data_IF_058260328235
#
_entry.id   IF_058260328235
#
_cell.length_a   1.000
_cell.length_b   1.000
_cell.length_c   1.000
_cell.angle_alpha   90.00
_cell.angle_beta   90.00
_cell.angle_gamma   90.00
#
_symmetry.space_group_name_H-M   'P 1'
#
loop_
_entity.id
_entity.type
_entity.pdbx_description
1 polymer ?
#
# COMPACT_ATOMS: atom_id res chain seq x y z
N UNK A 1 44.65 23.49 -81.76
CA UNK A 1 43.34 23.50 -82.72
C UNK A 1 42.49 22.97 -81.97
N UNK A 2 41.39 24.08 -82.10
CA UNK A 2 39.75 23.54 -82.28
C UNK A 2 38.81 23.13 -81.50
N UNK A 3 38.52 23.29 -80.50
CA UNK A 3 37.05 22.82 -79.53
C UNK A 3 37.13 21.41 -78.66
N UNK A 4 36.04 21.23 -78.05
CA UNK A 4 34.68 21.93 -77.43
C UNK A 4 34.10 21.12 -76.27
N UNK A 5 33.42 21.46 -75.32
CA UNK A 5 32.39 23.20 -75.47
C UNK A 5 31.11 22.32 -74.34
N UNK A 6 30.95 23.04 -73.56
CA UNK A 6 29.71 23.29 -72.14
C UNK A 6 30.55 22.08 -71.22
N UNK A 7 29.87 22.28 -69.58
CA UNK A 7 29.66 23.19 -68.47
C UNK A 7 28.49 22.51 -68.06
N UNK A 8 28.22 22.17 -66.75
CA UNK A 8 27.48 22.51 -65.81
C UNK A 8 28.33 21.77 -64.27
N UNK A 9 28.41 23.18 -63.19
CA UNK A 9 28.18 23.11 -61.95
C UNK A 9 27.53 21.69 -61.27
N UNK A 10 28.35 21.31 -60.27
CA UNK A 10 27.68 20.51 -58.96
C UNK A 10 28.16 20.65 -57.81
N UNK A 11 27.37 21.22 -56.61
CA UNK A 11 28.15 21.71 -55.67
C UNK A 11 28.99 20.38 -54.69
N UNK A 12 29.95 20.73 -54.08
CA UNK A 12 30.25 19.67 -53.16
C UNK A 12 28.92 19.73 -51.83
N UNK A 13 28.50 18.62 -51.25
CA UNK A 13 28.17 18.46 -49.57
C UNK A 13 28.76 17.29 -49.40
N UNK A 14 29.34 17.44 -48.06
CA UNK A 14 30.03 16.66 -47.37
C UNK A 14 28.84 15.60 -46.41
N UNK A 15 29.26 14.61 -47.01
CA UNK A 15 28.96 12.90 -46.28
C UNK A 15 29.03 13.01 -44.68
N UNK A 16 28.79 13.50 -43.27
CA UNK A 16 29.16 12.51 -42.58
C UNK A 16 27.81 12.09 -41.85
N UNK A 17 28.16 10.60 -41.49
CA UNK A 17 27.49 9.51 -41.05
C UNK A 17 26.78 9.83 -39.95
N UNK A 18 25.37 9.75 -39.78
CA UNK A 18 24.57 8.79 -38.41
C UNK A 18 23.62 7.85 -38.93
N UNK A 19 24.56 6.70 -37.67
CA UNK A 19 23.09 5.88 -37.82
C UNK A 19 21.79 5.98 -37.22
N UNK A 20 21.03 4.80 -38.11
CA UNK A 20 19.63 5.02 -37.54
C UNK A 20 19.76 4.12 -36.87
N UNK A 21 19.71 4.83 -35.42
CA UNK A 21 19.12 3.86 -34.18
C UNK A 21 17.32 3.91 -34.04
N UNK A 22 17.12 2.41 -33.79
CA UNK A 22 14.78 2.85 -34.07
C UNK A 22 14.80 3.81 -32.71
N UNK A 23 14.54 4.83 -32.86
CA UNK A 23 14.18 5.87 -31.80
C UNK A 23 12.42 4.99 -30.84
N UNK A 24 12.87 4.86 -29.89
CA UNK A 24 12.01 4.13 -29.29
C UNK A 24 10.91 5.99 -28.81
N UNK A 25 9.70 5.59 -29.48
CA UNK A 25 9.24 6.94 -29.03
C UNK A 25 8.60 6.55 -27.66
N UNK A 26 9.21 7.55 -26.66
CA UNK A 26 8.72 7.33 -25.20
C UNK A 26 7.34 8.54 -25.70
N UNK A 27 6.61 7.58 -25.49
CA UNK A 27 4.90 8.59 -24.74
C UNK A 27 5.28 9.27 -24.04
N UNK A 28 5.00 10.61 -24.32
CA UNK A 28 5.24 11.60 -22.99
C UNK A 28 4.22 11.04 -21.93
N UNK A 29 4.39 11.07 -20.49
CA UNK A 29 3.46 10.33 -19.43
C UNK A 29 2.96 11.43 -19.22
N UNK A 30 1.88 11.56 -19.74
CA UNK A 30 0.39 12.66 -18.91
C UNK A 30 0.39 12.59 -17.93
N UNK A 31 1.12 13.46 -17.16
CA UNK A 31 0.44 13.79 -15.52
C UNK A 31 -0.60 14.45 -15.78
N UNK A 32 -1.90 13.19 -15.57
CA UNK A 32 -3.12 13.40 -15.86
C UNK A 32 -3.90 13.72 -14.17
N UNK A 33 -2.68 15.22 -13.60
CA UNK A 33 -4.00 15.31 -12.57
C UNK A 33 -4.94 14.95 -12.01
N UNK A 34 -5.25 14.13 -11.59
CA UNK A 34 -6.82 14.24 -11.06
C UNK A 34 -7.20 15.01 -10.44
N UNK A 35 -8.58 15.32 -11.31
CA UNK A 35 -9.84 16.19 -11.14
C UNK A 35 -9.95 16.59 -9.52
N UNK A 36 -9.57 17.68 -8.74
CA UNK A 36 -9.71 18.10 -7.75
C UNK A 36 -11.08 18.59 -7.52
N UNK A 37 -12.13 18.26 -7.22
CA UNK A 37 -13.37 18.40 -7.29
C UNK A 37 -14.05 19.65 -6.08
N UNK A 38 -13.28 19.31 -4.92
CA UNK A 38 -13.48 20.02 -3.43
C UNK A 38 -12.72 20.51 -2.62
N UNK A 39 -12.15 21.99 -2.47
CA UNK A 39 -11.07 22.34 -2.03
C UNK A 39 -11.68 23.09 -1.26
N UNK A 40 -11.08 23.51 0.58
CA UNK A 40 -11.20 24.21 1.45
C UNK A 40 -9.35 24.52 1.28
N UNK A 41 -9.38 25.96 1.04
CA UNK A 41 -7.63 26.48 1.90
C UNK A 41 -7.83 26.83 3.59
N UNK A 42 -8.96 27.31 4.05
CA UNK A 42 -9.07 27.59 4.88
C UNK A 42 -8.89 29.40 4.98
N UNK A 43 -8.73 29.99 3.99
CA UNK A 43 -8.28 31.17 3.56
C UNK A 43 -9.47 32.53 4.23
N UNK A 44 -10.50 31.60 4.52
CA UNK A 44 -11.53 33.17 4.62
C UNK A 44 -12.45 32.51 5.87
N UNK A 45 -13.43 33.26 6.10
CA UNK A 45 -13.83 33.30 8.16
C UNK A 45 -12.50 33.43 9.00
N UNK A 46 -13.42 33.45 9.88
CA UNK A 46 -12.39 34.26 11.10
C UNK A 46 -12.62 33.43 12.46
N UNK A 47 -11.84 32.85 13.09
CA UNK A 47 -11.88 32.41 14.48
C UNK A 47 -10.57 32.48 15.58
N UNK A 48 -10.39 33.50 15.76
CA UNK A 48 -9.31 33.78 16.58
C UNK A 48 -9.07 32.77 17.65
N UNK A 49 -10.36 32.77 18.32
CA UNK A 49 -10.39 32.14 19.93
C UNK A 49 -10.30 30.19 19.68
N UNK A 50 -9.64 29.52 20.57
CA UNK A 50 -9.54 27.97 20.44
C UNK A 50 -10.86 27.25 20.86
N UNK A 51 -11.80 27.74 22.11
CA UNK A 51 -13.22 27.00 21.81
C UNK A 51 -13.85 26.75 21.05
N UNK A 52 -14.62 25.76 21.38
CA UNK A 52 -15.16 25.23 19.76
C UNK A 52 -16.79 26.22 19.80
N UNK A 53 -16.56 26.54 18.20
CA UNK A 53 -17.48 27.15 17.75
C UNK A 53 -17.58 27.14 16.28
N UNK A 54 -18.61 26.93 15.42
CA UNK A 54 -18.42 27.37 14.00
C UNK A 54 -17.71 28.41 13.30
N UNK A 55 -17.34 28.26 12.04
CA UNK A 55 -16.84 29.02 11.18
C UNK A 55 -17.05 29.01 10.44
N UNK A 56 -18.11 30.17 9.75
CA UNK A 56 -18.32 30.27 7.53
C UNK A 56 -17.00 30.22 7.05
N UNK A 57 -16.34 29.39 6.25
CA UNK A 57 -15.65 29.15 5.39
C UNK A 57 -15.61 29.46 4.07
N UNK A 58 -15.11 29.11 3.18
CA UNK A 58 -15.73 29.07 1.29
C UNK A 58 -16.05 27.92 0.81
N UNK A 59 -16.41 26.88 1.32
CA UNK A 59 -16.57 25.50 1.22
C UNK A 59 -17.96 25.63 2.08
N UNK A 60 -18.33 26.12 3.32
CA UNK A 60 -19.53 25.89 3.78
C UNK A 60 -19.05 26.31 5.77
N UNK A 61 -19.48 25.58 6.52
CA UNK A 61 -19.81 26.07 7.98
C UNK A 61 -19.04 24.53 8.34
N UNK A 62 -18.06 24.87 9.16
CA UNK A 62 -17.49 23.58 9.99
C UNK A 62 -16.51 24.04 11.59
N UNK A 63 -16.77 23.31 12.05
CA UNK A 63 -16.80 23.54 13.63
C UNK A 63 -15.59 23.08 14.42
N UNK A 64 -14.50 24.28 14.45
CA UNK A 64 -13.48 24.50 15.01
C UNK A 64 -13.35 24.41 16.67
N UNK A 65 -12.88 22.85 17.77
CA UNK A 65 -12.59 22.69 18.66
C UNK A 65 -11.14 22.62 19.09
N UNK A 66 -10.95 23.38 20.30
CA UNK A 66 -9.95 23.63 20.68
C UNK A 66 -8.72 23.97 19.05
N UNK A 67 -9.53 24.96 18.32
CA UNK A 67 -9.17 25.50 16.90
C UNK A 67 -9.06 26.84 16.18
N UNK A 68 -8.13 27.41 16.15
CA UNK A 68 -8.16 28.79 15.80
C UNK A 68 -7.64 28.99 14.41
N UNK A 69 -8.17 29.73 13.44
CA UNK A 69 -8.12 30.40 12.29
C UNK A 69 -6.51 31.30 12.36
N UNK A 70 -5.94 31.24 11.60
CA UNK A 70 -4.53 31.97 12.25
C UNK A 70 -3.20 32.08 11.18
N UNK A 71 -3.25 33.55 10.82
CA UNK A 71 -2.35 34.25 9.83
C UNK A 71 -1.13 34.64 10.18
N UNK A 72 -0.36 34.57 11.22
CA UNK A 72 0.88 35.17 11.76
C UNK A 72 2.22 34.15 11.24
N UNK A 73 3.21 34.83 11.15
CA UNK A 73 4.55 34.22 10.96
C UNK A 73 4.48 32.95 10.80
N UNK A 74 4.37 32.31 12.54
CA UNK A 74 4.19 31.07 13.10
C UNK A 74 3.29 30.18 12.11
N UNK A 75 1.98 30.45 11.30
CA UNK A 75 1.74 29.90 10.78
C UNK A 75 1.68 29.47 9.41
N UNK A 76 2.34 28.06 9.17
CA UNK A 76 2.94 28.02 8.30
C UNK A 76 1.37 27.06 7.10
N UNK A 77 1.43 28.12 6.20
CA UNK A 77 0.28 28.23 5.20
C UNK A 77 0.57 28.52 4.02
N UNK A 78 0.20 28.22 2.93
CA UNK A 78 -0.21 28.51 1.45
C UNK A 78 -1.54 29.56 1.51
N UNK A 79 -1.24 30.33 1.44
CA UNK A 79 -2.20 31.51 1.05
C UNK A 79 -2.13 32.24 2.56
N UNK A 80 -3.22 33.15 3.14
CA UNK A 80 -3.18 34.02 3.63
C UNK A 80 -3.60 33.51 5.29
N UNK A 81 -4.29 32.40 5.48
CA UNK A 81 -4.03 31.96 6.86
C UNK A 81 -4.32 30.40 7.10
N UNK A 82 -3.89 29.81 7.96
CA UNK A 82 -4.55 28.25 8.05
C UNK A 82 -4.96 27.80 9.79
N UNK A 83 -5.47 26.93 9.67
CA UNK A 83 -5.71 26.27 10.92
C UNK A 83 -4.68 25.58 11.75
N UNK A 84 -4.83 26.26 13.06
CA UNK A 84 -4.27 26.13 14.07
C UNK A 84 -5.05 25.00 14.99
N UNK A 85 -4.76 23.84 15.67
CA UNK A 85 -5.13 22.36 16.43
C UNK A 85 -4.01 22.49 17.80
N UNK A 86 -4.54 22.30 18.88
CA UNK A 86 -4.04 22.31 20.21
C UNK A 86 -5.16 21.48 20.74
N UNK A 87 -4.28 20.82 21.75
CA UNK A 87 -5.03 19.48 22.82
C UNK A 87 -5.47 18.63 22.01
N UNK A 88 -6.48 18.16 22.40
CA UNK A 88 -7.56 16.99 21.17
C UNK A 88 -8.45 17.87 20.43
N UNK A 89 -7.57 18.60 19.50
CA UNK A 89 -8.17 19.34 18.37
C UNK A 89 -8.68 19.09 17.45
N UNK A 90 -10.13 19.61 17.15
CA UNK A 90 -10.89 18.67 15.81
C UNK A 90 -11.25 20.12 14.58
N UNK A 91 -11.02 19.16 13.79
CA UNK A 91 -11.63 20.27 12.61
C UNK A 91 -13.32 19.27 11.76
N UNK A 92 -14.43 19.94 11.93
CA UNK A 92 -15.71 18.98 11.47
C UNK A 92 -16.45 19.61 10.73
N UNK A 93 -16.18 18.91 9.35
CA UNK A 93 -17.75 19.62 8.26
C UNK A 93 -18.99 19.35 8.85
N UNK A 94 -19.91 20.07 8.88
CA UNK A 94 -21.13 20.72 9.06
C UNK A 94 -22.03 20.13 7.81
N UNK A 95 -21.67 19.87 6.94
CA UNK A 95 -22.48 19.33 5.38
C UNK A 95 -21.29 18.61 4.74
N UNK A 96 -22.30 17.32 4.04
CA UNK A 96 -22.00 16.31 3.37
C UNK A 96 -21.48 16.70 2.11
N UNK A 97 -20.52 16.16 1.25
CA UNK A 97 -20.22 16.33 0.04
C UNK A 97 -21.56 15.41 -1.15
N UNK A 98 -21.86 15.52 -2.22
CA UNK A 98 -22.81 14.51 -2.46
C UNK A 98 -22.44 13.40 -3.22
N UNK A 99 -21.09 13.55 -3.43
CA UNK A 99 -20.41 12.84 -4.28
C UNK A 99 -19.40 11.87 -4.02
N UNK A 100 -19.48 11.25 -3.07
CA UNK A 100 -18.56 10.76 -2.16
C UNK A 100 -17.14 11.45 -2.16
N UNK A 101 -16.07 10.79 -1.88
CA UNK A 101 -14.51 10.63 -1.80
C UNK A 101 -13.87 9.22 -2.13
N UNK A 102 -12.81 9.86 -3.21
CA UNK A 102 -12.00 8.86 -4.01
C UNK A 102 -10.83 8.98 -3.11
N UNK A 103 -9.76 10.18 -2.99
CA UNK A 103 -9.00 10.60 -2.28
C UNK A 103 -9.01 11.85 -1.44
N UNK A 104 -8.29 11.64 -0.38
CA UNK A 104 -8.36 13.24 0.34
C UNK A 104 -6.56 13.82 0.53
N UNK A 105 -6.60 14.96 0.09
CA UNK A 105 -5.10 15.86 0.48
C UNK A 105 -5.59 16.96 1.26
N UNK A 106 -4.23 16.41 2.41
CA UNK A 106 -4.46 17.66 3.43
C UNK A 106 -2.85 18.36 3.87
N UNK A 107 -2.88 19.65 3.95
CA UNK A 107 -1.70 20.23 4.07
C UNK A 107 -1.30 20.39 5.95
N UNK A 108 -0.04 20.04 6.21
CA UNK A 108 0.36 20.25 7.39
C UNK A 108 2.06 20.35 8.16
N UNK A 109 1.69 20.99 9.00
CA UNK A 109 3.51 20.92 9.77
C UNK A 109 2.75 21.47 11.04
N UNK A 110 4.22 21.46 11.80
CA UNK A 110 4.35 21.55 13.28
C UNK A 110 4.27 23.33 13.23
N UNK A 111 3.27 24.11 14.17
CA UNK A 111 3.53 25.75 14.02
C UNK A 111 4.78 25.99 14.95
N UNK A 112 5.75 26.83 14.38
CA UNK A 112 6.47 27.83 14.08
C UNK A 112 7.86 26.50 14.68
N UNK A 113 7.85 26.32 15.72
CA UNK A 113 8.86 25.54 16.87
C UNK A 113 8.24 25.11 17.69
N UNK A 114 6.93 24.42 17.96
CA UNK A 114 6.40 23.55 18.43
C UNK A 114 6.71 21.88 18.82
N UNK A 115 6.46 20.97 19.59
CA UNK A 115 6.63 20.09 19.82
C UNK A 115 5.90 19.26 18.62
N UNK A 116 6.44 17.96 17.85
CA UNK A 116 5.91 17.24 17.28
C UNK A 116 4.23 17.04 17.69
N UNK A 117 3.55 16.55 16.63
CA UNK A 117 2.10 16.22 17.32
C UNK A 117 1.42 14.76 15.88
N UNK A 118 0.65 14.09 16.28
CA UNK A 118 -0.06 13.14 15.84
C UNK A 118 -1.45 13.35 15.52
N UNK A 119 -2.22 12.97 14.51
CA UNK A 119 -3.46 13.21 14.21
C UNK A 119 -3.90 12.20 13.33
N UNK A 120 -5.68 12.46 13.08
CA UNK A 120 -6.49 11.21 11.97
C UNK A 120 -7.24 11.94 11.15
N UNK A 121 -7.63 11.42 10.31
CA UNK A 121 -8.65 11.67 9.33
C UNK A 121 -9.43 10.90 9.30
N UNK A 122 -10.85 11.51 9.63
CA UNK A 122 -12.40 10.11 9.95
C UNK A 122 -13.04 11.28 9.13
N UNK A 123 -14.28 10.00 8.45
CA UNK A 123 -15.38 9.93 7.63
C UNK A 123 -16.50 9.31 8.51
N UNK A 124 -17.53 10.01 8.03
CA UNK A 124 -18.90 9.21 8.48
C UNK A 124 -19.41 9.83 7.03
N UNK A 125 -20.12 8.78 7.06
CA UNK A 125 -20.56 7.96 5.57
C UNK A 125 -22.54 7.84 6.15
N UNK A 126 -23.16 8.76 5.05
CA UNK A 126 -24.77 8.23 5.00
C UNK A 126 -25.46 6.81 4.53
N UNK A 127 -24.34 6.07 3.62
CA UNK A 127 -24.58 4.62 3.74
C UNK A 127 -24.39 3.64 4.29
N UNK A 128 -24.55 3.76 5.64
CA UNK A 128 -24.41 2.82 6.58
C UNK A 128 -25.78 3.44 7.52
N UNK A 129 -26.04 4.03 6.94
CA UNK A 129 -27.04 5.34 8.23
C UNK A 129 -26.58 4.84 9.48
N UNK A 130 -25.55 4.89 9.86
CA UNK A 130 -25.28 4.88 11.49
C UNK A 130 -24.37 5.84 12.06
N UNK A 131 -24.37 6.56 11.66
CA UNK A 131 -23.76 7.57 12.30
C UNK A 131 -22.51 7.93 12.80
N UNK A 132 -21.78 7.06 12.02
CA UNK A 132 -20.59 6.04 12.94
C UNK A 132 -19.34 7.14 11.80
N UNK A 133 -18.40 7.84 13.23
CA UNK A 133 -17.31 8.30 12.61
C UNK A 133 -16.24 6.73 12.71
N UNK A 134 -15.63 6.68 11.35
CA UNK A 134 -14.69 5.37 10.69
C UNK A 134 -13.41 6.66 10.81
N UNK A 135 -12.74 5.91 10.79
CA UNK A 135 -11.01 6.47 10.63
C UNK A 135 -10.73 6.14 9.32
N UNK A 136 -10.14 7.09 8.87
CA UNK A 136 -9.75 7.09 7.33
C UNK A 136 -7.79 6.92 6.86
N UNK A 137 -7.47 5.62 6.58
CA UNK A 137 -6.11 5.28 6.80
C UNK A 137 -5.45 5.42 7.82
N UNK A 138 -4.13 5.84 8.02
CA UNK A 138 -2.91 5.62 8.81
C UNK A 138 -3.02 6.83 9.42
N UNK A 139 -2.32 7.27 11.23
CA UNK A 139 -2.18 7.92 11.71
C UNK A 139 -1.39 8.67 11.25
N UNK A 140 -1.56 10.00 11.60
CA UNK A 140 -0.60 10.51 10.62
C UNK A 140 0.43 11.75 11.46
N UNK A 141 2.07 11.82 11.88
CA UNK A 141 2.93 12.20 12.85
C UNK A 141 3.40 13.47 11.55
N UNK A 142 3.21 14.61 12.44
CA UNK A 142 3.65 15.77 11.82
C UNK A 142 5.05 16.29 12.90
N UNK A 143 5.82 16.00 11.94
CA UNK A 143 7.30 16.44 12.84
C UNK A 143 8.09 17.81 11.72
N UNK A 144 7.53 18.50 10.95
CA UNK A 144 8.18 19.31 10.05
C UNK A 144 7.62 20.90 10.38
N UNK A 145 8.42 21.94 10.50
CA UNK A 145 7.94 23.35 9.92
C UNK A 145 7.47 23.78 8.39
N UNK A 146 8.31 23.01 7.71
CA UNK A 146 7.72 22.88 5.81
C UNK A 146 6.47 21.99 5.97
N UNK A 147 5.39 22.74 5.58
CA UNK A 147 4.12 22.23 5.02
C UNK A 147 4.08 20.50 4.02
N UNK A 148 3.68 19.85 4.44
CA UNK A 148 3.79 18.35 4.12
C UNK A 148 2.34 18.06 3.54
N UNK A 149 2.20 17.76 2.12
CA UNK A 149 0.48 17.16 1.79
C UNK A 149 0.99 15.63 2.27
N UNK A 150 -0.12 15.06 2.94
CA UNK A 150 -0.18 13.73 2.93
C UNK A 150 -2.04 13.47 2.04
N UNK A 151 -1.82 12.51 1.58
CA UNK A 151 -2.90 11.63 0.77
C UNK A 151 -3.13 10.58 1.68
N UNK A 152 -4.97 10.73 1.93
CA UNK A 152 -5.58 9.20 1.72
C UNK A 152 -7.01 9.20 1.26
N UNK A 153 -6.12 7.21 0.58
CA UNK A 153 -7.43 7.02 0.35
C UNK A 153 -8.52 6.43 0.83
N UNK A 154 -10.08 7.06 0.15
CA UNK A 154 -11.33 6.24 1.38
C UNK A 154 -12.27 5.54 0.62
N UNK A 155 -11.95 6.15 -0.76
CA UNK A 155 -13.16 5.40 -1.96
C UNK A 155 -14.21 4.92 -1.34
N UNK A 156 -14.97 6.54 -0.33
CA UNK A 156 -16.41 6.12 -0.16
C UNK A 156 -17.58 6.74 -0.80
N UNK A 157 -18.54 6.01 -1.27
CA UNK A 157 -19.17 6.48 -2.16
C UNK A 157 -20.27 7.16 -1.31
N UNK A 158 -21.36 7.91 -2.25
CA UNK A 158 -22.00 8.70 -1.59
C UNK A 158 -22.58 9.89 -0.48
N UNK A 159 -23.03 10.38 0.52
CA UNK A 159 -23.28 11.59 1.38
C UNK A 159 -21.62 11.02 1.87
N UNK A 160 -21.28 11.79 2.05
CA UNK A 160 -19.98 11.60 3.12
C UNK A 160 -18.95 13.05 3.70
N UNK A 161 -18.82 12.97 4.88
CA UNK A 161 -18.36 14.24 5.43
C UNK A 161 -16.94 13.63 6.25
N UNK A 162 -16.23 14.62 6.68
CA UNK A 162 -14.76 14.74 7.47
C UNK A 162 -14.81 15.20 8.65
N UNK A 163 -14.11 14.44 9.48
CA UNK A 163 -13.14 15.39 10.61
C UNK A 163 -12.08 14.88 10.84
N UNK A 164 -11.18 15.87 10.98
CA UNK A 164 -9.25 16.05 11.28
C UNK A 164 -9.43 16.18 13.09
N UNK A 165 -9.18 14.82 13.26
CA UNK A 165 -8.93 14.98 14.85
C UNK A 165 -7.26 14.94 15.38
N UNK A 166 -6.79 15.87 15.99
CA UNK A 166 -5.10 16.24 16.87
C UNK A 166 -5.33 14.94 17.74
N UNK A 167 -4.32 13.86 17.90
CA UNK A 167 -4.33 12.66 18.55
C UNK A 167 -2.98 12.63 19.84
N UNK A 168 -2.01 13.45 19.57
CA UNK A 168 -0.56 13.78 20.56
C UNK A 168 -0.16 15.40 20.64
N UNK A 169 0.71 15.53 21.35
CA UNK A 169 1.70 16.73 21.29
C UNK A 169 1.10 17.48 22.60
N UNK A 170 -0.23 16.88 22.77
CA UNK A 170 -0.65 18.45 24.06
C UNK A 170 -0.97 19.53 23.68
N UNK A 171 -0.40 20.40 24.13
CA UNK A 171 -1.05 22.50 23.93
C UNK A 171 0.06 22.23 22.60
N UNK A 172 1.11 21.58 22.25
CA UNK A 172 1.97 21.93 21.25
C UNK A 172 0.53 22.05 20.13
N UNK A 173 0.83 23.49 19.19
CA UNK A 173 -0.13 23.89 18.16
C UNK A 173 0.61 22.84 16.75
N UNK A 174 -0.32 22.12 16.07
CA UNK A 174 -0.25 21.69 14.23
C UNK A 174 -1.03 22.78 13.66
N UNK A 175 -0.20 23.20 12.44
CA UNK A 175 -1.12 23.64 11.59
C UNK A 175 -1.36 22.66 10.54
N UNK A 176 -2.90 22.50 9.91
CA UNK A 176 -3.72 22.29 9.37
C UNK A 176 -4.05 23.25 8.28
N UNK A 177 -3.98 23.05 6.79
CA UNK A 177 -3.89 24.07 5.66
C UNK A 177 -4.08 22.97 4.38
N UNK A 178 -5.16 23.90 3.56
CA UNK A 178 -5.54 23.12 1.78
C UNK A 178 -6.45 21.85 2.17
N UNK A 179 -7.19 21.66 2.45
CA UNK A 179 -7.96 20.55 2.54
C UNK A 179 -8.78 20.17 1.08
N UNK A 180 -8.15 19.04 0.63
CA UNK A 180 -9.19 18.91 -1.29
C UNK A 180 -9.37 17.27 -0.94
N UNK A 181 -10.41 17.37 -2.12
CA UNK A 181 -11.19 15.70 -1.96
C UNK A 181 -11.39 15.60 -3.46
N UNK A 182 -11.31 14.33 -4.01
CA UNK A 182 -11.44 14.11 -5.22
C UNK A 182 -12.63 13.74 -4.82
N UNK A 183 -13.44 13.62 -5.94
CA UNK A 183 -15.00 12.69 -5.71
C UNK A 183 -14.84 11.54 -6.19
N UNK A 184 -15.49 10.67 -5.88
CA UNK A 184 -15.70 8.98 -5.85
C UNK A 184 -16.41 8.45 -7.19
N UNK A 185 -16.09 7.93 -7.80
CA UNK A 185 -16.43 7.49 -9.14
C UNK A 185 -15.71 8.27 -10.30
N UNK A 186 -14.88 9.53 -10.18
CA UNK A 186 -13.82 9.96 -11.13
C UNK A 186 -13.36 8.58 -11.23
N UNK A 187 -13.11 8.05 -12.58
CA UNK A 187 -12.25 7.01 -12.78
C UNK A 187 -10.28 8.03 -12.23
N UNK A 188 -9.99 7.21 -11.07
CA UNK A 188 -8.36 7.60 -10.91
C UNK A 188 -8.35 6.29 -11.97
N UNK A 189 -7.22 6.45 -12.65
CA UNK A 189 -6.45 5.57 -13.42
C UNK A 189 -5.92 4.61 -12.56
N UNK A 190 -6.74 3.46 -12.21
CA UNK A 190 -6.36 2.52 -12.03
C UNK A 190 -5.54 1.93 -12.65
N UNK A 191 -4.36 1.17 -12.33
CA UNK A 191 -3.19 0.39 -12.90
C UNK A 191 -3.72 -1.23 -12.62
N UNK A 192 -4.24 -1.55 -13.86
CA UNK A 192 -4.97 -2.74 -13.49
C UNK A 192 -3.87 -3.71 -13.75
N UNK A 193 -3.89 -4.64 -13.12
CA UNK A 193 -2.97 -5.72 -12.60
C UNK A 193 -1.56 -5.29 -11.37
N UNK A 194 -1.89 -4.35 -10.93
CA UNK A 194 -0.89 -3.87 -9.96
C UNK A 194 -0.89 -4.32 -8.74
N UNK A 195 0.55 -4.87 -8.46
CA UNK A 195 0.81 -5.46 -6.98
C UNK A 195 0.06 -5.11 -5.64
N UNK A 196 0.23 -3.75 -6.15
CA UNK A 196 -0.62 -2.91 -4.90
C UNK A 196 -1.75 -2.42 -5.00
N UNK A 197 -2.17 -3.04 -6.21
CA UNK A 197 -4.12 -1.99 -6.32
C UNK A 197 -4.53 -2.02 -4.98
N UNK A 198 -4.97 -3.15 -4.36
CA UNK A 198 -5.88 -3.17 -2.64
C UNK A 198 -4.94 -2.13 -1.49
N UNK A 199 -3.93 -1.88 -1.92
CA UNK A 199 -3.33 -1.01 -0.47
C UNK A 199 -2.35 -1.18 -0.24
N UNK A 200 -0.75 -0.55 0.62
CA UNK A 200 -0.02 -0.67 0.92
C UNK A 200 0.04 -1.16 2.62
N UNK A 201 -0.23 -2.01 2.97
CA UNK A 201 -0.52 -2.93 4.37
C UNK A 201 0.11 -1.72 5.92
N UNK A 202 0.95 -1.38 5.71
CA UNK A 202 1.77 -1.37 7.06
C UNK A 202 2.61 0.39 6.88
N UNK A 203 2.10 0.81 5.29
CA UNK A 203 2.35 2.48 4.89
C UNK A 203 4.00 2.32 4.61
N UNK A 204 4.44 1.19 4.33
CA UNK A 204 5.55 1.25 3.75
C UNK A 204 6.17 2.14 3.03
N UNK A 205 7.21 2.54 3.44
CA UNK A 205 7.93 3.30 1.82
C UNK A 205 9.71 3.67 1.84
N UNK A 206 10.03 4.38 0.71
CA UNK A 206 11.56 3.60 0.36
C UNK A 206 12.37 4.94 1.32
N UNK A 207 12.26 5.44 2.27
CA UNK A 207 12.78 5.82 3.16
C UNK A 207 13.58 4.55 3.69
N UNK A 208 15.19 5.04 4.00
CA UNK A 208 16.40 4.63 4.86
C UNK A 208 16.34 4.08 6.08
N UNK A 209 15.51 5.27 6.43
CA UNK A 209 14.96 5.43 7.66
C UNK A 209 13.96 4.79 8.40
N UNK A 210 12.90 4.06 7.62
CA UNK A 210 11.81 3.17 7.43
C UNK A 210 12.38 1.80 7.68
N UNK A 211 13.59 1.44 8.09
CA UNK A 211 14.39 -0.08 7.67
C UNK A 211 13.69 -1.09 8.04
N UNK A 212 12.84 -0.99 9.22
CA UNK A 212 12.43 -2.05 9.72
C UNK A 212 10.27 -2.46 8.45
N UNK A 213 10.27 -1.23 7.88
CA UNK A 213 9.08 -1.35 7.01
C UNK A 213 9.43 -0.55 5.79
N UNK A 214 10.32 -1.40 5.17
CA UNK A 214 10.71 -0.54 3.79
C UNK A 214 10.32 -1.30 2.81
N UNK A 215 10.08 -0.11 1.65
CA UNK A 215 9.07 -0.50 0.30
C UNK A 215 10.17 -1.05 -0.94
N UNK A 216 10.21 -2.48 -1.11
CA UNK A 216 10.98 -2.71 -2.31
C UNK A 216 9.70 -3.51 -3.37
N UNK A 217 9.89 -2.85 -4.55
CA UNK A 217 8.92 -2.77 -5.69
C UNK A 217 9.41 -3.47 -6.21
N UNK A 218 9.24 -4.59 -7.23
CA UNK A 218 9.84 -5.58 -8.23
C UNK A 218 8.52 -5.90 -9.04
N UNK A 219 8.75 -6.14 -10.56
CA UNK A 219 7.58 -6.39 -11.14
C UNK A 219 6.67 -7.13 -11.26
N UNK A 220 7.47 -8.33 -10.49
CA UNK A 220 6.51 -9.56 -10.06
C UNK A 220 5.69 -9.44 -8.56
N UNK A 221 5.97 -8.98 -7.79
CA UNK A 221 5.32 -8.56 -6.90
C UNK A 221 6.21 -7.43 -5.45
N UNK A 222 5.34 -6.40 -4.43
CA UNK A 222 5.76 -5.70 -4.15
C UNK A 222 6.21 -5.76 -2.37
N UNK A 223 7.01 -6.10 -1.62
CA UNK A 223 7.13 -5.69 -0.50
C UNK A 223 7.39 -5.07 0.54
N UNK A 224 6.82 -5.22 1.90
CA UNK A 224 6.74 -4.53 3.05
C UNK A 224 8.64 -5.12 3.40
N UNK A 225 9.78 -4.68 3.39
CA UNK A 225 10.23 -5.12 4.23
C UNK A 225 11.10 -5.08 5.30
N UNK A 226 11.60 -5.75 6.34
CA UNK A 226 12.42 -5.40 7.18
C UNK A 226 13.40 -5.81 8.10
N UNK A 227 14.15 -5.20 7.74
CA UNK A 227 16.01 -5.37 7.55
C UNK A 227 16.39 -6.26 9.12
N UNK A 228 15.87 -5.44 10.09
CA UNK A 228 16.07 -6.20 11.42
C UNK A 228 15.57 -7.70 11.63
N UNK A 229 14.64 -8.13 10.94
CA UNK A 229 13.90 -9.52 11.23
C UNK A 229 14.57 -10.48 9.92
N UNK A 230 15.17 -9.74 8.82
CA UNK A 230 15.82 -10.11 7.88
C UNK A 230 14.64 -11.12 7.02
N UNK A 231 13.38 -10.54 6.87
CA UNK A 231 12.35 -11.62 5.86
C UNK A 231 11.16 -10.09 5.70
N UNK A 232 10.01 -10.60 5.18
CA UNK A 232 9.01 -9.26 4.86
C UNK A 232 8.45 -9.17 6.20
N UNK A 233 7.71 -7.81 6.24
CA UNK A 233 6.60 -7.70 7.40
C UNK A 233 5.72 -8.35 6.20
N UNK A 234 5.41 -8.43 4.98
CA UNK A 234 4.60 -8.72 4.09
C UNK A 234 4.75 -8.52 2.45
N UNK A 235 3.83 -9.07 1.97
CA UNK A 235 4.54 -9.25 -0.10
C UNK A 235 3.24 -9.45 -0.43
N UNK A 236 2.70 -8.85 -1.81
CA UNK A 236 1.16 -8.39 -2.43
C UNK A 236 1.96 -8.48 -3.65
N UNK A 237 0.84 -9.18 -4.14
CA UNK A 237 0.94 -9.65 -5.83
C UNK A 237 -0.44 -9.42 -6.60
N UNK A 238 -0.38 -9.43 -7.60
CA UNK A 238 -1.56 -10.07 -8.67
C UNK A 238 -1.30 -11.11 -8.97
N UNK A 239 -2.56 -12.14 -9.26
CA UNK A 239 -2.02 -13.34 -9.81
C UNK A 239 -3.32 -13.56 -11.59
N UNK A 240 -2.81 -13.67 -12.44
CA UNK A 240 -3.85 -14.04 -13.65
C UNK A 240 -3.37 -14.79 -14.13
N UNK A 241 -3.68 -15.35 -15.52
CA UNK A 241 -3.05 -16.26 -16.37
C UNK A 241 -2.19 -16.05 -17.39
N UNK A 242 -1.51 -14.73 -17.32
CA UNK A 242 -0.59 -14.16 -18.02
C UNK A 242 0.83 -14.27 -17.21
N UNK A 243 1.01 -14.42 -16.02
CA UNK A 243 2.06 -14.36 -14.97
C UNK A 243 2.51 -16.20 -15.34
N UNK A 244 1.23 -16.91 -15.84
CA UNK A 244 1.28 -18.24 -15.68
C UNK A 244 2.03 -19.05 -17.23
N UNK A 245 3.41 -19.99 -17.16
CA UNK A 245 3.51 -20.34 -18.66
C UNK A 245 4.48 -21.86 -18.10
N UNK A 246 4.86 -22.04 -19.20
CA UNK A 246 5.63 -23.34 -19.17
C UNK A 246 7.18 -23.74 -18.21
N UNK A 247 7.22 -21.70 -17.82
CA UNK A 247 9.03 -22.36 -17.71
C UNK A 247 8.43 -22.98 -15.70
N UNK A 248 10.20 -24.11 -16.27
CA UNK A 248 10.68 -24.76 -15.39
C UNK A 248 10.53 -24.06 -13.42
N UNK A 249 10.61 -24.62 -13.04
CA UNK A 249 11.34 -23.98 -11.25
C UNK A 249 13.00 -23.90 -11.37
N UNK A 250 13.46 -22.50 -11.30
CA UNK A 250 14.72 -22.04 -10.94
C UNK A 250 15.53 -22.39 -10.08
N UNK A 251 14.67 -22.54 -8.89
CA UNK A 251 15.79 -23.57 -7.62
C UNK A 251 16.96 -22.60 -7.27
N UNK A 252 16.82 -21.15 -7.73
CA UNK A 252 17.96 -20.47 -7.62
C UNK A 252 17.88 -18.97 -6.59
N UNK A 253 18.03 -19.90 -5.27
CA UNK A 253 18.02 -19.23 -3.67
C UNK A 253 19.10 -18.06 -3.58
N UNK A 254 19.16 -17.25 -3.79
CA UNK A 254 20.34 -15.83 -3.91
C UNK A 254 20.06 -14.27 -3.05
N UNK A 255 21.14 -14.20 -2.40
CA UNK A 255 20.63 -12.46 -2.03
C UNK A 255 20.38 -11.46 -2.44
N UNK A 256 19.50 -10.59 -2.10
CA UNK A 256 18.90 -9.99 -3.09
C UNK A 256 20.25 -8.21 -3.02
N UNK A 257 20.29 -8.54 -3.91
CA UNK A 257 21.30 -7.45 -4.14
C UNK A 257 20.84 -6.17 -4.45
N UNK A 258 19.25 -5.57 -4.54
CA UNK A 258 18.70 -4.22 -4.62
C UNK A 258 18.13 -3.61 -3.31
N UNK A 259 19.08 -4.55 -2.34
CA UNK A 259 18.70 -4.19 -0.52
C UNK A 259 19.74 -3.11 -0.08
N UNK A 260 19.23 -2.21 0.15
CA UNK A 260 20.67 -0.21 0.63
C UNK A 260 22.06 -1.20 1.08
N UNK A 261 22.46 -0.67 0.62
CA UNK A 261 23.77 -0.62 1.01
C UNK A 261 24.78 -0.67 2.71
N UNK A 262 25.20 -1.86 2.36
CA UNK A 262 25.28 -1.92 4.41
C UNK A 262 24.33 -2.93 5.19
N UNK A 263 22.67 -3.27 4.63
CA UNK A 263 22.18 -3.40 4.86
C UNK A 263 22.54 -5.34 4.84
N UNK A 264 21.97 -6.45 5.84
CA UNK A 264 22.18 -7.85 5.91
C UNK A 264 21.44 -8.24 4.55
N UNK A 265 22.35 -8.50 3.82
CA UNK A 265 21.24 -9.36 2.41
C UNK A 265 21.33 -11.47 2.76
N UNK A 266 20.46 -11.33 3.22
CA UNK A 266 20.19 -12.56 3.73
C UNK A 266 20.34 -13.85 2.43
N UNK A 267 21.73 -14.80 2.77
CA UNK A 267 21.87 -15.95 1.57
C UNK A 267 20.92 -17.13 1.79
N UNK A 268 21.36 -17.72 0.82
CA UNK A 268 20.96 -19.19 0.45
C UNK A 268 20.87 -19.79 1.81
N UNK A 269 22.44 -19.76 2.19
CA UNK A 269 23.36 -20.80 3.48
C UNK A 269 22.65 -20.78 4.75
N UNK A 270 22.13 -19.30 5.17
CA UNK A 270 21.40 -18.80 5.91
C UNK A 270 20.21 -19.59 6.65
N UNK A 271 19.66 -20.41 5.97
CA UNK A 271 18.73 -21.55 5.89
C UNK A 271 18.97 -23.32 6.75
N UNK A 272 20.66 -23.31 5.81
CA UNK A 272 20.87 -24.90 5.92
C UNK A 272 21.62 -25.03 7.62
N UNK A 273 20.49 -26.52 7.74
CA UNK A 273 20.79 -26.78 8.79
C UNK A 273 20.47 -26.51 10.33
N UNK A 274 19.06 -25.89 9.46
CA UNK A 274 17.97 -25.10 10.64
C UNK A 274 16.85 -25.41 11.45
N UNK A 275 16.24 -26.41 10.36
CA UNK A 275 14.97 -27.44 10.43
C UNK A 275 14.16 -26.70 9.58
N UNK A 276 14.33 -25.33 9.17
CA UNK A 276 13.00 -24.77 8.29
C UNK A 276 13.52 -24.60 7.14
N UNK A 277 12.41 -24.73 6.11
CA UNK A 277 12.12 -24.77 4.86
C UNK A 277 12.03 -23.21 4.22
N UNK A 278 12.73 -22.67 3.13
CA UNK A 278 12.86 -21.27 2.73
C UNK A 278 11.49 -21.03 2.22
N UNK A 279 10.70 -20.91 2.79
CA UNK A 279 9.00 -20.72 2.79
C UNK A 279 9.08 -19.98 2.21
N UNK A 280 8.30 -19.41 0.64
CA UNK A 280 8.20 -18.50 -0.31
C UNK A 280 6.95 -17.69 0.23
N UNK A 281 6.68 -16.16 0.12
CA UNK A 281 5.83 -15.73 -0.03
C UNK A 281 4.95 -15.72 -1.39
N UNK A 282 5.38 -15.10 -2.38
CA UNK A 282 5.12 -14.85 -3.68
C UNK A 282 5.38 -16.50 -4.21
N UNK A 283 4.82 -17.51 -4.39
CA UNK A 283 5.15 -18.98 -4.37
C UNK A 283 5.42 -19.23 -6.09
N UNK A 284 6.66 -19.46 -6.63
CA UNK A 284 7.24 -19.73 -8.22
C UNK A 284 6.32 -20.42 -8.63
N UNK A 285 5.53 -20.90 -8.40
CA UNK A 285 4.30 -21.35 -9.69
C UNK A 285 3.55 -20.45 -10.01
N UNK A 286 3.23 -19.02 -9.07
CA UNK A 286 2.56 -18.19 -9.76
C UNK A 286 2.91 -16.88 -10.56
N UNK A 287 4.23 -17.40 -10.76
CA UNK A 287 5.20 -16.88 -11.92
C UNK A 287 5.95 -17.74 -12.65
N UNK A 288 5.36 -18.27 -13.81
CA UNK A 288 6.32 -19.22 -14.71
C UNK A 288 6.00 -18.82 -16.48
N UNK A 289 5.79 -17.74 -16.26
CA UNK A 289 5.56 -16.87 -17.34
C UNK A 289 6.93 -16.56 -18.09
N UNK A 290 7.87 -16.10 -17.59
CA UNK A 290 9.76 -16.00 -18.04
C UNK A 290 10.04 -16.45 -16.76
N UNK A 291 11.95 -16.82 -17.38
CA UNK A 291 12.41 -17.32 -16.61
C UNK A 291 13.11 -16.30 -15.25
N UNK A 292 13.16 -15.35 -16.01
CA UNK A 292 13.16 -13.52 -14.72
C UNK A 292 11.97 -13.92 -13.56
N UNK A 293 10.88 -13.82 -13.97
CA UNK A 293 9.75 -13.97 -13.69
C UNK A 293 9.51 -15.32 -12.48
N UNK A 294 10.25 -16.30 -12.76
CA UNK A 294 10.29 -17.38 -12.16
C UNK A 294 11.62 -17.19 -11.12
N UNK A 295 12.86 -16.66 -11.52
CA UNK A 295 14.02 -16.54 -10.72
C UNK A 295 13.71 -15.48 -9.62
N UNK A 296 12.90 -14.54 -9.88
CA UNK A 296 12.28 -13.53 -9.09
C UNK A 296 12.11 -14.18 -7.73
N UNK A 297 11.48 -14.77 -7.52
CA UNK A 297 10.60 -15.19 -6.64
C UNK A 297 11.90 -16.13 -5.45
N UNK A 298 12.98 -16.22 -6.42
CA UNK A 298 14.03 -17.14 -5.14
C UNK A 298 14.74 -15.75 -4.41
N UNK A 299 14.86 -14.54 -4.97
CA UNK A 299 14.97 -13.95 -3.74
C UNK A 299 14.96 -14.14 -2.40
N UNK A 300 16.05 -13.94 -1.83
CA UNK A 300 15.86 -14.11 0.29
C UNK A 300 15.12 -13.35 0.75
N UNK A 301 15.07 -11.92 -0.67
CA UNK A 301 13.84 -11.27 0.30
C UNK A 301 12.06 -10.94 0.01
N UNK A 302 12.09 -12.28 -0.71
CA UNK A 302 10.29 -13.49 -0.78
C UNK A 302 10.52 -14.15 0.48
N UNK A 303 11.43 -14.55 1.50
CA UNK A 303 11.47 -15.85 1.57
C UNK A 303 10.99 -15.74 3.70
N UNK A 304 10.59 -16.40 4.11
CA UNK A 304 10.15 -16.61 5.61
C UNK A 304 10.66 -17.89 6.45
N UNK A 305 11.04 -18.19 7.42
CA UNK A 305 12.15 -19.36 8.07
C UNK A 305 10.51 -20.15 8.17
N UNK A 306 10.06 -21.43 7.45
CA UNK A 306 8.72 -21.87 7.62
C UNK A 306 8.94 -23.78 8.04
N UNK A 307 7.78 -24.16 8.96
CA UNK A 307 8.23 -25.48 9.17
C UNK A 307 7.66 -26.20 8.05
N UNK A 308 8.66 -27.35 7.63
CA UNK A 308 8.14 -28.50 5.95
C UNK A 308 6.76 -29.00 6.57
N UNK A 309 6.40 -29.03 7.68
CA UNK A 309 4.75 -29.51 7.86
C UNK A 309 3.75 -28.59 7.39
N UNK A 310 4.39 -27.16 7.92
CA UNK A 310 3.52 -25.90 7.36
C UNK A 310 3.23 -25.84 5.62
N UNK A 311 4.80 -25.58 4.92
CA UNK A 311 5.26 -25.09 3.83
C UNK A 311 4.76 -25.87 2.87
N UNK A 312 4.50 -27.48 3.26
CA UNK A 312 4.69 -28.33 1.94
C UNK A 312 3.28 -29.47 2.23
N UNK A 313 2.49 -28.58 3.25
CA UNK A 313 1.31 -29.30 3.36
C UNK A 313 -0.06 -28.18 3.23
N UNK A 314 -0.26 -27.72 3.95
CA UNK A 314 -1.53 -26.90 3.97
C UNK A 314 -0.91 -25.23 3.45
N UNK A 315 0.51 -25.01 3.23
CA UNK A 315 0.21 -23.86 2.62
C UNK A 315 0.19 -24.13 1.14
N UNK A 316 0.71 -25.08 1.29
CA UNK A 316 1.33 -25.41 -0.98
C UNK A 316 -0.34 -26.17 -1.60
N UNK A 317 -1.01 -26.75 -0.60
CA UNK A 317 -2.71 -27.04 -0.28
C UNK A 317 -3.27 -25.69 -1.06
N UNK A 318 -3.17 -24.58 0.00
CA UNK A 318 -3.92 -23.32 -0.49
C UNK A 318 -3.23 -22.69 -1.61
N UNK A 319 -2.09 -22.46 -1.92
CA UNK A 319 -1.27 -21.86 -3.18
C UNK A 319 -1.76 -22.63 -4.31
N UNK A 320 -2.16 -24.13 -4.30
CA UNK A 320 -2.69 -24.56 -5.45
C UNK A 320 -3.61 -24.71 -5.61
N UNK A 321 -5.10 -24.71 -4.10
CA UNK A 321 -6.22 -24.65 -4.48
C UNK A 321 -6.54 -22.45 -5.11
N UNK A 322 -5.94 -21.61 -4.92
CA UNK A 322 -5.51 -19.99 -5.40
C UNK A 322 -5.55 -20.22 -6.92
N UNK A 323 -4.58 -21.15 -7.69
CA UNK A 323 -4.61 -21.10 -8.64
C UNK A 323 -5.50 -21.66 -9.49
N UNK A 324 -6.38 -22.32 -8.78
CA UNK A 324 -7.72 -22.88 -9.36
C UNK A 324 -8.72 -21.85 -9.94
N UNK A 325 -8.61 -20.91 -9.68
CA UNK A 325 -9.72 -19.88 -10.19
C UNK A 325 -9.33 -19.04 -11.26
N UNK A 326 -7.82 -19.67 -12.00
CA UNK A 326 -7.60 -19.26 -13.02
C UNK A 326 -7.74 -20.35 -14.28
N UNK A 327 -7.76 -19.97 -15.36
CA UNK A 327 -8.43 -17.98 -15.95
C UNK A 327 -9.24 -17.54 -16.12
N UNK A 328 -10.13 -18.38 -15.54
CA UNK A 328 -12.19 -17.14 -15.50
C UNK A 328 -11.73 -16.21 -14.64
N UNK A 329 -11.00 -16.43 -13.49
CA UNK A 329 -10.53 -15.40 -12.71
C UNK A 329 -8.99 -14.56 -12.50
N UNK A 330 -9.17 -13.22 -11.87
CA UNK A 330 -8.01 -12.99 -11.57
C UNK A 330 -7.81 -12.90 -10.15
N UNK A 331 -7.01 -12.86 -9.36
CA UNK A 331 -6.46 -12.96 -7.88
C UNK A 331 -5.85 -11.98 -7.45
N UNK A 332 -6.06 -10.88 -6.12
CA UNK A 332 -5.05 -10.04 -5.96
C UNK A 332 -4.68 -11.00 -3.88
N UNK A 333 -2.98 -11.33 -3.87
CA UNK A 333 -2.87 -11.52 -2.91
C UNK A 333 -2.02 -10.96 -1.57
N UNK A 334 -2.30 -10.93 -0.54
CA UNK A 334 -1.34 -9.83 0.44
C UNK A 334 -1.01 -11.56 1.30
N UNK A 335 0.50 -11.95 1.65
CA UNK A 335 0.85 -12.52 2.09
C UNK A 335 2.04 -12.18 3.64
N UNK A 336 1.84 -12.69 4.31
CA UNK A 336 3.13 -12.35 5.56
C UNK A 336 3.42 -13.36 6.94
N UNK A 337 3.55 -12.93 7.65
CA UNK A 337 4.43 -13.50 8.48
C UNK A 337 4.15 -12.74 10.32
N UNK A 338 3.76 -13.25 11.21
CA UNK A 338 4.20 -12.54 12.38
C UNK A 338 4.26 -13.19 13.63
N UNK A 339 4.88 -12.50 14.97
CA UNK A 339 5.15 -13.26 16.39
C UNK A 339 6.64 -13.81 16.06
N UNK A 340 6.66 -14.41 17.09
CA UNK A 340 8.29 -14.90 17.64
C UNK A 340 8.33 -16.30 17.89
N UNK A 341 8.59 -16.88 17.07
CA UNK A 341 8.69 -18.51 18.03
C UNK A 341 8.18 -19.74 17.11
N UNK A 342 9.13 -20.22 16.27
CA UNK A 342 8.09 -21.34 15.31
C UNK A 342 8.87 -22.76 15.69
N UNK A 343 8.93 -23.38 14.21
CA UNK A 343 9.39 -25.28 15.11
C UNK A 343 8.66 -25.97 15.93
N UNK A 344 9.17 -26.69 16.25
CA UNK A 344 8.67 -28.54 17.05
C UNK A 344 8.64 -27.27 18.66
N UNK A 345 7.29 -27.19 19.12
CA UNK A 345 6.59 -26.68 20.24
C UNK A 345 7.06 -25.39 20.07
N UNK A 346 7.38 -24.03 18.79
CA UNK A 346 7.44 -22.58 18.73
C UNK A 346 8.48 -21.92 19.41
N UNK A 347 9.73 -22.87 19.89
CA UNK A 347 10.37 -22.14 20.45
C UNK A 347 12.09 -21.58 19.96
N UNK A 348 12.05 -21.55 18.11
CA UNK A 348 12.76 -21.56 17.86
C UNK A 348 12.69 -20.21 17.78
N UNK A 349 13.16 -19.38 18.06
CA UNK A 349 12.92 -17.15 17.51
C UNK A 349 13.79 -17.12 16.52
N UNK A 350 15.24 -17.09 16.02
CA UNK A 350 16.08 -17.15 15.05
C UNK A 350 16.58 -18.03 14.27
N UNK A 351 16.96 -17.81 12.87
CA UNK A 351 18.05 -18.65 12.49
C UNK A 351 18.97 -17.39 12.29
N UNK A 352 20.34 -18.18 11.63
CA UNK A 352 21.28 -17.74 10.91
C UNK A 352 22.03 -16.47 11.70
N UNK A 353 22.74 -16.68 13.11
CA UNK A 353 22.90 -16.29 14.17
C UNK A 353 22.11 -15.19 14.83
N UNK A 354 21.08 -15.11 14.29
CA UNK A 354 20.22 -14.33 15.25
C UNK A 354 19.52 -13.48 13.49
N UNK A 355 20.41 -13.32 13.06
CA UNK A 355 19.56 -12.76 11.85
C UNK A 355 18.62 -12.30 10.97
N UNK A 356 17.94 -13.61 10.82
CA UNK A 356 16.39 -13.90 10.40
C UNK A 356 15.72 -14.43 11.57
N UNK A 357 14.33 -13.86 11.68
CA UNK A 357 13.70 -13.52 12.67
C UNK A 357 12.61 -15.26 11.97
N UNK A 358 12.44 -16.10 13.13
CA UNK A 358 11.29 -16.92 12.52
C UNK A 358 10.03 -16.82 13.58
N UNK A 359 9.26 -16.88 12.07
CA UNK A 359 7.77 -16.18 12.76
C UNK A 359 6.46 -17.41 13.45
N UNK A 360 6.08 -16.90 14.36
CA UNK A 360 4.86 -17.81 15.03
C UNK A 360 4.05 -18.34 14.01
N UNK A 361 3.83 -17.24 13.08
CA UNK A 361 2.33 -17.40 11.98
C UNK A 361 2.48 -16.68 11.21
N UNK A 362 1.72 -17.62 9.94
CA UNK A 362 1.78 -17.69 8.84
C UNK A 362 0.75 -17.12 7.89
N UNK A 363 0.21 -15.25 7.20
CA UNK A 363 -0.91 -15.33 6.94
C UNK A 363 -0.86 -15.15 5.52
N UNK A 364 -2.56 -15.18 5.07
CA UNK A 364 -2.70 -15.16 3.81
C UNK A 364 -3.83 -14.25 3.74
N UNK A 365 -4.31 -13.38 2.64
CA UNK A 365 -4.99 -12.94 2.20
C UNK A 365 -5.70 -12.80 0.71
N UNK A 366 -6.59 -13.76 0.26
CA UNK A 366 -6.58 -13.39 -1.63
C UNK A 366 -8.14 -13.02 -1.75
N UNK A 367 -8.05 -11.98 -2.53
CA UNK A 367 -9.42 -11.15 -3.00
C UNK A 367 -9.49 -12.05 -4.61
N UNK A 368 -10.65 -12.59 -4.71
CA UNK A 368 -11.31 -13.53 -5.94
C UNK A 368 -11.50 -12.69 -6.97
N UNK A 369 -11.36 -12.13 -7.91
CA UNK A 369 -12.36 -11.72 -8.74
C UNK A 369 -12.12 -12.08 -10.38
N UNK A 370 -13.43 -12.06 -10.64
CA UNK A 370 -13.57 -12.47 -12.53
C UNK A 370 -12.50 -11.46 -13.44
N UNK A 371 -12.26 -12.27 -14.72
CA UNK A 371 -10.85 -11.52 -15.35
C UNK A 371 -11.51 -9.87 -15.51
N UNK A 372 -11.03 -8.84 -15.98
CA UNK A 372 -11.68 -7.50 -16.12
C UNK A 372 -10.26 -6.37 -16.27
N UNK A 373 -10.72 -5.26 -16.40
CA UNK A 373 -10.65 -3.96 -16.44
C UNK A 373 -10.73 -3.17 -15.41
N UNK A 374 -10.28 -2.56 -14.58
CA UNK A 374 -10.47 -1.05 -13.46
C UNK A 374 -11.03 -1.94 -12.20
N UNK A 375 -9.82 -2.76 -11.81
CA UNK A 375 -10.08 -4.00 -10.74
C UNK A 375 -10.17 -3.73 -9.14
N UNK A 376 -9.83 -2.42 -8.92
CA UNK A 376 -10.55 -2.01 -7.72
C UNK A 376 -11.99 -1.43 -7.63
N UNK A 377 -12.50 -1.15 -8.48
CA UNK A 377 -13.60 -1.08 -8.70
C UNK A 377 -14.55 -1.91 -8.92
N UNK A 378 -13.93 -3.19 -8.99
CA UNK A 378 -14.88 -4.38 -9.28
C UNK A 378 -15.61 -5.07 -7.96
N UNK A 379 -14.16 -4.46 -6.68
CA UNK A 379 -14.36 -5.31 -5.90
C UNK A 379 -15.75 -4.30 -5.08
N UNK A 380 -16.42 -5.79 -4.26
CA UNK A 380 -17.46 -5.54 -4.01
C UNK A 380 -18.25 -6.09 -2.66
N UNK A 381 -19.35 -5.79 -1.72
CA UNK A 381 -19.62 -5.93 -0.60
C UNK A 381 -19.66 -7.85 -0.56
N UNK A 382 -19.87 -8.31 -1.86
CA UNK A 382 -19.88 -9.84 -2.23
C UNK A 382 -18.64 -10.44 -2.75
N UNK A 383 -17.97 -9.82 -3.11
CA UNK A 383 -16.67 -10.60 -3.52
C UNK A 383 -15.90 -11.21 -2.77
N UNK A 384 -15.52 -12.46 -2.96
CA UNK A 384 -15.11 -13.70 -2.51
C UNK A 384 -13.68 -13.15 -1.71
N UNK A 385 -13.26 -12.87 -0.47
CA UNK A 385 -11.75 -12.98 0.26
C UNK A 385 -11.59 -14.08 0.70
N UNK A 386 -10.80 -14.76 0.95
CA UNK A 386 -10.16 -16.13 1.68
C UNK A 386 -8.82 -15.71 2.61
N UNK A 387 -8.58 -15.06 3.62
CA UNK A 387 -8.51 -14.94 5.21
C UNK A 387 -7.99 -16.22 5.30
N UNK A 388 -6.46 -16.46 5.57
CA UNK A 388 -6.00 -17.79 6.89
C UNK A 388 -4.88 -17.11 7.50
N UNK A 389 -4.51 -17.72 8.80
CA UNK A 389 -3.54 -17.50 9.55
C UNK A 389 -3.26 -18.75 10.38
N UNK A 390 -2.11 -19.41 9.47
CA UNK A 390 -1.61 -20.58 9.81
C UNK A 390 -0.49 -21.01 10.91
N UNK A 391 -0.52 -21.67 12.04
CA UNK A 391 0.71 -22.08 12.88
C UNK A 391 2.07 -22.25 12.28
N UNK A 392 3.22 -21.69 12.70
CA UNK A 392 4.22 -21.99 11.64
C UNK A 392 5.12 -23.17 12.80
N UNK A 393 4.27 -24.66 12.95
CA UNK A 393 4.68 -25.33 14.06
C UNK A 393 4.69 -26.91 12.72
N UNK A 394 4.84 -27.72 13.59
CA UNK A 394 5.16 -29.56 13.53
C UNK A 394 4.03 -29.91 13.48
N UNK A 395 3.50 -31.00 13.06
CA UNK A 395 2.08 -31.33 13.44
C UNK A 395 1.36 -31.24 12.68
N UNK A 396 0.78 -30.45 11.89
CA UNK A 396 0.04 -30.20 11.17
C UNK A 396 0.09 -30.27 9.36
N UNK A 397 0.92 -30.99 8.86
CA UNK A 397 1.28 -31.65 7.56
C UNK A 397 -0.36 -32.00 6.92
N UNK A 398 -1.19 -33.06 7.49
CA UNK A 398 -1.76 -33.44 6.82
C UNK A 398 -3.30 -32.75 7.36
N UNK A 399 -3.19 -31.43 7.40
CA UNK A 399 -4.18 -30.39 7.69
C UNK A 399 -4.45 -30.24 6.85
N UNK A 400 -6.08 -30.46 6.92
CA UNK A 400 -6.39 -29.46 5.83
C UNK A 400 -6.77 -27.59 5.38
N UNK A 401 -6.09 -27.06 5.13
CA UNK A 401 -5.72 -25.74 4.66
C UNK A 401 -7.24 -24.64 5.39
N UNK A 402 -8.11 -25.09 4.71
CA UNK A 402 -9.57 -24.57 5.82
C UNK A 402 -9.70 -24.24 7.03
N UNK A 403 -9.18 -25.18 7.96
CA UNK A 403 -9.31 -25.33 9.03
C UNK A 403 -8.71 -24.15 10.04
N UNK A 404 -7.61 -23.57 9.06
CA UNK A 404 -6.88 -22.21 9.41
C UNK A 404 -7.94 -20.87 8.69
N UNK A 405 -8.76 -20.94 8.75
CA UNK A 405 -9.47 -19.62 8.05
C UNK A 405 -9.63 -19.09 9.18
N UNK A 406 -9.34 -17.08 8.68
CA UNK A 406 -9.72 -16.10 9.37
C UNK A 406 -10.96 -15.51 9.07
N UNK A 407 -10.68 -14.52 9.50
CA UNK A 407 -11.56 -13.35 9.05
C UNK A 407 -10.06 -12.01 8.66
N UNK A 408 -10.34 -10.84 7.76
CA UNK A 408 -9.06 -10.04 7.79
C UNK A 408 -9.03 -9.16 8.75
N UNK A 409 -10.20 -8.71 9.72
CA UNK A 409 -9.58 -7.53 11.26
C UNK A 409 -9.32 -8.73 11.68
N UNK A 410 -9.04 -9.99 12.13
CA UNK A 410 -8.58 -10.73 12.61
C UNK A 410 -6.52 -10.87 12.14
N UNK A 411 -6.08 -11.05 11.23
CA UNK A 411 -5.23 -10.97 10.80
C UNK A 411 -4.38 -9.13 11.36
N UNK A 412 -5.50 -8.05 10.85
CA UNK A 412 -4.74 -6.80 11.18
C UNK A 412 -5.22 -6.97 12.24
N UNK A 413 -5.85 -6.97 13.38
CA UNK A 413 -5.79 -6.80 14.60
C UNK A 413 -4.22 -7.97 15.25
N UNK A 414 -3.61 -8.51 14.59
CA UNK A 414 -2.92 -9.55 15.05
C UNK A 414 -1.23 -8.77 14.51
N UNK A 415 -1.73 -8.00 13.36
CA UNK A 415 -0.25 -7.45 12.90
C UNK A 415 -0.18 -5.89 12.79
N UNK A 416 -1.63 -5.25 13.34
CA UNK A 416 -1.84 -3.81 13.03
C UNK A 416 -1.31 -2.94 11.97
N UNK A 417 -1.53 -4.14 10.89
CA UNK A 417 -1.64 -3.21 9.38
C UNK A 417 -3.13 -2.83 8.66
N UNK A 418 -3.33 -2.41 7.62
CA UNK A 418 -4.44 -2.16 7.75
C UNK A 418 -4.73 -2.62 5.52
N UNK A 419 -5.11 -3.62 6.03
CA UNK A 419 -5.13 -4.42 4.45
C UNK A 419 -6.46 -4.27 3.90
N UNK A 420 -6.27 -4.41 2.47
CA UNK A 420 -6.93 -3.79 1.24
C UNK A 420 -7.32 -2.42 1.28
N UNK A 421 -6.56 -1.62 2.21
CA UNK A 421 -7.13 -0.01 2.48
C UNK A 421 -7.22 0.66 1.47
N UNK A 422 -7.01 0.35 0.55
CA UNK A 422 -7.38 1.51 -1.17
C UNK A 422 -8.96 1.01 -1.25
N UNK A 423 -9.70 -0.09 -0.66
CA UNK A 423 -10.81 -0.31 -1.11
C UNK A 423 -12.03 0.41 -0.45
N UNK A 424 -12.97 0.81 -0.76
CA UNK A 424 -14.18 1.63 -0.04
C UNK A 424 -14.06 1.02 1.41
N UNK A 425 -14.36 1.80 2.50
CA UNK A 425 -14.94 1.49 3.86
C UNK A 425 -15.65 1.06 4.09
N UNK A 426 -17.00 0.71 3.66
CA UNK A 426 -17.93 0.38 3.52
C UNK A 426 -17.86 -1.31 2.76
N UNK A 427 -16.86 -1.24 2.01
CA UNK A 427 -16.83 -2.70 1.08
C UNK A 427 -15.75 -3.33 2.15
N UNK A 428 -14.39 -2.92 2.44
CA UNK A 428 -13.79 -3.43 3.87
C UNK A 428 -14.73 -3.98 4.85
N UNK A 429 -15.22 -3.00 5.91
CA UNK A 429 -16.17 -3.35 6.85
C UNK A 429 -16.93 -4.62 6.24
N UNK A 430 -17.44 -4.86 5.09
CA UNK A 430 -18.43 -5.67 4.72
C UNK A 430 -17.15 -7.41 4.10
N UNK A 431 -16.28 -6.94 4.08
CA UNK A 431 -15.53 -8.03 3.62
C UNK A 431 -14.20 -8.71 4.87
N UNK A 432 -14.08 -7.72 5.41
CA UNK A 432 -13.15 -7.66 6.01
C UNK A 432 -13.47 -8.82 7.24
N UNK A 433 -14.39 -8.40 7.63
CA UNK A 433 -15.52 -8.86 9.07
C UNK A 433 -15.74 -10.16 8.86
N UNK A 434 -15.96 -11.14 7.49
CA UNK A 434 -16.60 -12.05 6.94
C UNK A 434 -15.16 -13.16 7.26
N UNK A 435 -15.77 -14.48 7.85
CA UNK A 435 -14.59 -16.10 7.15
C UNK A 435 -15.53 -16.44 6.40
N UNK A 436 -14.11 -16.54 5.16
CA UNK A 436 -14.61 -17.86 4.02
C UNK A 436 -15.30 -18.76 4.04
N UNK A 437 -16.06 -19.23 3.70
CA UNK A 437 -17.58 -20.46 3.72
C UNK A 437 -17.47 -21.49 2.40
N UNK A 438 -16.47 -20.70 1.89
CA UNK A 438 -16.47 -21.81 0.42
C UNK A 438 -15.31 -23.28 0.63
N UNK A 439 -15.73 -23.55 -0.96
CA UNK A 439 -14.79 -25.23 -0.77
C UNK A 439 -13.94 -24.79 -0.49
N UNK A 440 -12.25 -25.86 0.34
CA UNK A 440 -11.18 -26.18 0.43
C UNK A 440 -10.76 -27.32 0.00
N UNK A 441 -11.19 -27.57 -1.23
CA UNK A 441 -10.58 -28.53 -1.99
C UNK A 441 -10.13 -28.66 -3.19
#
# INVERSE_FOLDING_TARGET
>A
MSKNLRSYLRCLFLLSCLAYGPVRASSPATEESAAVTFQESFDTGTKPDYPAASAALATGNWTLTNAALGSSDADHKTGTQSVRLQQNGKLTMEFFLPTGASTITVQHAIYGTDASSSWELWAQSEACNCNKWTKVGNTVFTTSPTLQVVSFTANIPGHVKFEIRKTSGGAARLNIDDFAVTEYGVVQPSVDNDNLALGNPSGATTDLNSYNNYLLTKPQFVIGYNRDQGKPNWVSWHLDITNRGSIDRQDDFRNDTSLPAGWYQVQNTSYSNTGFDRGHNCPSADRTSTLEDNSATFLMTNMMPQTGDNNQGPWAALESYTRTFLPSNEVYVICGSYGVGGGAGGLITSIDQGRVTVPKRTWKVIVILPVGDNDVARISATTRVIAVDMPNTTGIRETNWGTFRTSVDAIEEATGYDLLSKLPLEVQAALESKVDAGPAL
#
